data_IF_161950645487
#
_entry.id   IF_161950645487
#
_cell.length_a   1.000
_cell.length_b   1.000
_cell.length_c   1.000
_cell.angle_alpha   90.00
_cell.angle_beta   90.00
_cell.angle_gamma   90.00
#
_symmetry.space_group_name_H-M   'P 1'
#
loop_
_entity.id
_entity.type
_entity.pdbx_description
1 polymer ?
#
# COMPACT_ATOMS: atom_id res chain seq x y z
N UNK A 1 -46.43 27.85 -52.10
CA UNK A 1 -45.37 28.58 -52.79
C UNK A 1 -44.13 29.09 -51.77
N UNK A 2 -42.91 29.01 -51.90
CA UNK A 2 -42.39 29.69 -50.65
C UNK A 2 -41.13 30.76 -52.24
N UNK A 3 -40.95 31.68 -51.53
CA UNK A 3 -40.05 32.98 -52.40
C UNK A 3 -38.76 32.54 -51.58
N UNK A 4 -37.74 32.61 -52.37
CA UNK A 4 -36.22 32.63 -51.72
C UNK A 4 -35.51 33.65 -52.22
N UNK A 5 -34.95 34.63 -51.11
CA UNK A 5 -34.38 35.69 -51.42
C UNK A 5 -32.73 35.40 -50.56
N UNK A 6 -31.53 35.46 -51.74
CA UNK A 6 -30.51 35.77 -51.23
C UNK A 6 -29.95 36.88 -51.55
N UNK A 7 -29.14 37.18 -50.33
CA UNK A 7 -28.40 38.59 -50.14
C UNK A 7 -27.08 38.34 -49.95
N UNK A 8 -26.00 39.06 -50.15
CA UNK A 8 -24.79 38.94 -49.35
C UNK A 8 -24.73 39.76 -47.92
N UNK A 9 -23.41 40.27 -47.40
CA UNK A 9 -23.94 41.37 -46.50
C UNK A 9 -24.22 42.73 -46.94
N UNK A 10 -23.88 42.88 -48.08
CA UNK A 10 -24.16 44.31 -48.31
C UNK A 10 -25.73 44.54 -48.62
N UNK A 11 -26.46 43.40 -48.09
CA UNK A 11 -28.31 43.65 -48.05
C UNK A 11 -28.56 43.82 -49.74
N UNK A 12 -27.98 43.67 -51.06
CA UNK A 12 -28.25 43.79 -52.13
C UNK A 12 -29.23 42.79 -52.59
N UNK A 13 -30.61 42.89 -52.88
CA UNK A 13 -31.72 42.02 -52.88
C UNK A 13 -31.76 41.72 -54.65
N UNK A 14 -31.49 40.97 -55.22
CA UNK A 14 -31.92 40.18 -56.81
C UNK A 14 -32.86 39.64 -56.69
N UNK A 15 -33.70 40.37 -57.38
CA UNK A 15 -34.99 39.85 -57.43
C UNK A 15 -34.93 38.41 -58.82
N UNK A 16 -36.13 37.44 -58.10
CA UNK A 16 -36.63 36.36 -59.28
C UNK A 16 -35.44 36.01 -60.53
N UNK A 17 -34.55 35.09 -60.04
CA UNK A 17 -33.60 34.95 -60.74
C UNK A 17 -32.74 33.54 -60.04
N UNK A 18 -32.64 32.42 -61.02
CA UNK A 18 -31.84 31.63 -61.11
C UNK A 18 -29.88 32.04 -60.44
N UNK A 19 -29.61 30.80 -59.60
CA UNK A 19 -28.39 31.34 -58.83
C UNK A 19 -27.49 31.31 -59.39
N UNK A 20 -27.08 32.73 -60.41
CA UNK A 20 -26.31 32.73 -61.02
C UNK A 20 -24.87 33.14 -60.07
N UNK A 21 -24.01 32.37 -60.70
CA UNK A 21 -22.63 32.31 -59.59
C UNK A 21 -22.32 33.63 -58.69
N UNK A 22 -23.19 33.37 -57.64
CA UNK A 22 -22.76 34.16 -56.18
C UNK A 22 -21.17 33.87 -55.29
N UNK A 23 -20.29 34.53 -55.80
CA UNK A 23 -19.19 34.16 -54.98
C UNK A 23 -19.37 34.24 -53.52
N UNK A 24 -18.52 33.21 -52.55
CA UNK A 24 -18.69 32.89 -51.50
C UNK A 24 -18.21 34.01 -50.61
N UNK A 25 -19.45 34.77 -49.38
CA UNK A 25 -19.67 35.71 -48.83
C UNK A 25 -17.85 35.83 -47.98
N UNK A 26 -16.98 37.20 -47.58
CA UNK A 26 -15.87 36.61 -47.41
C UNK A 26 -16.04 36.02 -45.77
N UNK A 27 -17.16 36.39 -44.89
CA UNK A 27 -17.60 35.71 -43.81
C UNK A 27 -17.91 34.29 -43.94
N UNK A 28 -17.76 33.99 -44.79
CA UNK A 28 -18.90 32.36 -45.30
C UNK A 28 -20.17 32.04 -44.94
N UNK A 29 -20.47 33.22 -44.23
CA UNK A 29 -22.11 33.47 -43.53
C UNK A 29 -23.19 33.38 -44.57
N UNK A 30 -23.72 32.52 -45.12
CA UNK A 30 -25.31 32.69 -45.53
C UNK A 30 -26.45 32.42 -45.29
N UNK A 31 -27.20 34.21 -44.69
CA UNK A 31 -28.48 34.14 -44.31
C UNK A 31 -29.48 33.78 -45.57
N UNK A 32 -30.23 32.73 -45.47
CA UNK A 32 -31.35 32.00 -46.32
C UNK A 32 -32.76 32.63 -45.33
N UNK A 33 -33.33 33.97 -45.79
CA UNK A 33 -34.80 34.24 -45.38
C UNK A 33 -35.80 33.54 -46.01
N UNK A 34 -36.59 32.96 -45.59
CA UNK A 34 -38.33 32.55 -45.88
C UNK A 34 -39.27 33.07 -45.33
N UNK A 35 -40.16 32.94 -45.98
CA UNK A 35 -41.82 33.68 -45.70
C UNK A 35 -42.91 33.01 -46.60
N UNK A 36 -43.67 32.95 -45.97
CA UNK A 36 -45.09 32.99 -46.41
C UNK A 36 -45.55 33.39 -47.59
N UNK A 37 -46.09 33.51 -48.85
CA UNK A 37 -46.39 33.67 -49.90
C UNK A 37 -47.72 33.77 -49.95
N UNK A 38 -48.87 33.49 -48.78
CA UNK A 38 -49.68 33.83 -48.77
C UNK A 38 -49.91 34.95 -47.92
N UNK A 39 -49.17 35.47 -47.46
CA UNK A 39 -48.97 36.48 -46.20
C UNK A 39 -47.72 36.91 -46.69
N UNK A 40 -48.28 38.12 -47.10
CA UNK A 40 -46.29 38.88 -47.36
C UNK A 40 -45.80 39.96 -45.88
N UNK A 41 -46.89 40.10 -45.00
CA UNK A 41 -46.58 40.57 -43.46
C UNK A 41 -46.04 39.40 -42.40
N UNK A 42 -46.08 37.95 -42.63
CA UNK A 42 -45.52 37.21 -41.97
C UNK A 42 -44.15 37.32 -41.74
N UNK A 43 -43.47 37.50 -40.52
CA UNK A 43 -42.27 37.53 -40.04
C UNK A 43 -41.42 36.46 -40.89
N UNK A 44 -40.38 36.62 -41.41
CA UNK A 44 -38.68 35.25 -42.00
C UNK A 44 -38.99 34.13 -40.96
N UNK A 45 -38.66 33.51 -41.55
CA UNK A 45 -37.86 32.15 -41.18
C UNK A 45 -36.23 32.39 -41.13
N UNK A 46 -35.39 32.39 -40.50
CA UNK A 46 -33.80 32.91 -40.84
C UNK A 46 -33.48 31.25 -40.82
N UNK A 47 -32.62 30.87 -41.74
CA UNK A 47 -31.25 30.20 -41.63
C UNK A 47 -30.04 30.08 -41.91
N UNK A 48 -29.42 30.56 -41.11
CA UNK A 48 -27.90 30.88 -41.22
C UNK A 48 -26.82 29.25 -42.10
N UNK A 49 -26.47 29.31 -42.80
CA UNK A 49 -25.83 28.46 -42.89
C UNK A 49 -24.41 28.87 -43.20
N UNK A 50 -23.55 28.29 -42.32
CA UNK A 50 -21.94 28.72 -41.95
C UNK A 50 -21.09 27.86 -43.43
N UNK A 51 -20.83 28.25 -44.59
CA UNK A 51 -19.99 28.04 -45.46
C UNK A 51 -18.67 27.58 -45.08
N UNK A 52 -18.21 28.30 -44.51
CA UNK A 52 -16.43 28.20 -43.76
C UNK A 52 -16.88 26.68 -42.37
N UNK A 53 -17.72 26.31 -41.99
CA UNK A 53 -17.73 25.25 -40.91
C UNK A 53 -16.67 23.98 -41.19
N UNK A 54 -16.12 23.41 -40.67
CA UNK A 54 -15.35 22.42 -40.76
C UNK A 54 -16.11 21.17 -40.66
N UNK A 55 -15.95 19.89 -41.18
CA UNK A 55 -16.64 18.96 -40.71
C UNK A 55 -16.89 18.83 -39.33
N UNK A 56 -18.40 17.72 -39.54
CA UNK A 56 -18.54 17.16 -38.27
C UNK A 56 -18.58 15.40 -38.00
N UNK A 57 -19.10 15.17 -37.48
CA UNK A 57 -19.62 13.44 -37.15
C UNK A 57 -18.23 12.73 -37.04
N UNK A 58 -16.88 13.52 -36.57
CA UNK A 58 -16.13 12.74 -36.55
C UNK A 58 -16.03 11.64 -35.67
N UNK A 59 -15.29 10.44 -35.55
CA UNK A 59 -15.21 9.51 -34.91
C UNK A 59 -13.88 8.61 -35.49
N UNK A 60 -13.16 7.75 -34.63
CA UNK A 60 -12.62 6.49 -34.95
C UNK A 60 -12.84 4.90 -34.60
N UNK A 61 -12.37 4.18 -35.19
CA UNK A 61 -12.86 2.75 -35.63
C UNK A 61 -11.37 2.39 -35.11
N UNK A 62 -10.40 1.44 -34.91
CA UNK A 62 -10.07 0.73 -34.22
C UNK A 62 -9.99 -1.16 -35.10
N UNK A 63 -9.25 -0.87 -36.02
CA UNK A 63 -9.09 -2.60 -36.85
C UNK A 63 -7.74 -3.42 -36.98
N UNK A 64 -7.03 -3.94 -36.42
CA UNK A 64 -5.75 -4.60 -37.42
C UNK A 64 -4.61 -3.81 -37.11
N UNK A 65 -4.52 -2.99 -35.90
CA UNK A 65 -3.39 -2.23 -35.27
C UNK A 65 -3.78 -0.72 -36.13
N UNK A 66 -4.58 -0.65 -36.62
CA UNK A 66 -5.34 0.57 -38.03
C UNK A 66 -6.17 1.57 -37.23
N UNK A 67 -6.03 2.54 -37.22
CA UNK A 67 -7.26 3.35 -36.71
C UNK A 67 -7.74 4.04 -38.20
N UNK A 68 -9.05 3.96 -38.39
CA UNK A 68 -10.18 4.07 -39.17
C UNK A 68 -10.65 5.89 -38.40
N UNK A 69 -9.92 6.77 -38.93
CA UNK A 69 -10.65 8.75 -38.72
C UNK A 69 -11.40 8.53 -39.77
N UNK A 70 -13.16 8.82 -39.31
CA UNK A 70 -14.05 8.82 -40.19
C UNK A 70 -14.86 10.03 -39.71
N UNK A 71 -15.63 11.06 -40.81
CA UNK A 71 -16.44 12.33 -40.68
C UNK A 71 -17.62 12.10 -41.74
N UNK A 72 -18.68 12.98 -41.04
CA UNK A 72 -19.76 13.16 -41.98
C UNK A 72 -19.35 14.28 -43.52
N UNK A 73 -19.52 13.32 -44.61
CA UNK A 73 -18.95 13.76 -45.67
C UNK A 73 -19.74 15.10 -45.95
N UNK A 74 -19.28 16.94 -46.59
CA UNK A 74 -19.70 17.67 -46.86
C UNK A 74 -20.15 17.42 -48.45
N UNK A 75 -21.58 18.43 -48.72
CA UNK A 75 -21.74 17.95 -50.47
C UNK A 75 -20.88 19.18 -51.41
N UNK A 76 -20.54 20.02 -50.24
CA UNK A 76 -19.55 21.45 -51.55
C UNK A 76 -18.02 20.51 -51.20
N UNK A 77 -17.78 19.64 -50.80
CA UNK A 77 -16.27 19.05 -50.57
C UNK A 77 -15.76 18.08 -51.83
N UNK A 78 -14.85 18.10 -52.64
CA UNK A 78 -14.00 16.95 -53.83
C UNK A 78 -13.23 16.84 -53.33
N UNK A 79 -12.60 17.29 -51.97
CA UNK A 79 -11.42 16.85 -51.23
C UNK A 79 -10.88 17.29 -49.69
N UNK A 80 -10.09 16.38 -49.01
CA UNK A 80 -10.08 16.71 -47.20
C UNK A 80 -8.63 17.10 -46.88
N UNK A 81 -8.55 17.86 -46.40
CA UNK A 81 -6.80 17.87 -45.41
C UNK A 81 -7.06 17.65 -43.85
N UNK A 82 -6.27 16.25 -43.96
CA UNK A 82 -6.25 15.85 -42.49
C UNK A 82 -5.04 16.13 -41.96
N UNK A 83 -5.19 16.35 -40.15
CA UNK A 83 -3.87 16.85 -39.75
C UNK A 83 -4.25 15.47 -38.74
N UNK A 84 -3.09 15.08 -38.35
CA UNK A 84 -2.85 14.46 -37.20
C UNK A 84 -1.78 14.40 -36.17
N UNK A 85 -1.66 15.08 -35.18
CA UNK A 85 -0.62 15.34 -34.36
C UNK A 85 -0.53 13.91 -33.18
N UNK A 86 0.67 13.94 -32.83
CA UNK A 86 1.19 12.48 -32.06
C UNK A 86 1.09 13.22 -30.50
N UNK A 87 0.62 13.07 -29.43
CA UNK A 87 0.43 13.54 -28.05
C UNK A 87 1.35 12.61 -27.47
N UNK A 88 1.62 11.91 -27.28
CA UNK A 88 2.35 10.85 -26.99
C UNK A 88 3.95 11.39 -27.04
N UNK A 89 3.97 11.49 -28.00
CA UNK A 89 5.41 11.97 -28.70
C UNK A 89 5.76 13.24 -28.64
N UNK A 90 4.64 14.33 -28.87
CA UNK A 90 4.86 15.61 -29.01
C UNK A 90 5.55 15.86 -30.62
N UNK A 91 4.75 15.24 -31.25
CA UNK A 91 5.32 15.14 -32.93
C UNK A 91 3.62 15.85 -33.48
N UNK A 92 3.92 17.36 -34.09
CA UNK A 92 2.71 17.53 -34.91
C UNK A 92 3.03 16.82 -36.22
N UNK A 93 1.80 17.40 -36.93
CA UNK A 93 1.74 16.39 -38.21
C UNK A 93 2.44 15.10 -38.35
N UNK A 94 1.47 14.26 -37.42
CA UNK A 94 2.39 13.35 -37.77
C UNK A 94 2.08 12.35 -39.18
N UNK A 95 0.43 12.41 -38.98
CA UNK A 95 0.21 12.06 -40.13
C UNK A 95 -0.13 13.65 -40.71
N UNK A 96 -0.53 13.71 -42.39
CA UNK A 96 -0.86 15.08 -42.99
C UNK A 96 -1.12 14.64 -44.31
N UNK A 97 -2.68 14.43 -44.56
CA UNK A 97 -2.72 14.09 -45.95
C UNK A 97 -3.60 15.74 -46.75
N UNK A 98 -3.16 16.36 -47.40
CA UNK A 98 -3.76 17.69 -47.95
C UNK A 98 -5.03 17.94 -49.21
N UNK A 99 -5.07 16.74 -49.84
CA UNK A 99 -5.61 16.42 -50.95
C UNK A 99 -6.55 15.23 -50.56
N UNK A 100 -7.38 14.45 -49.97
CA UNK A 100 -7.79 13.58 -49.53
C UNK A 100 -8.89 12.95 -49.68
N UNK A 101 -8.95 12.30 -50.60
CA UNK A 101 -10.52 12.04 -51.44
C UNK A 101 -11.01 10.62 -50.34
N UNK A 102 -12.44 11.15 -50.22
CA UNK A 102 -13.00 10.02 -49.63
C UNK A 102 -13.51 10.47 -48.28
N UNK A 103 -14.41 10.05 -46.95
CA UNK A 103 -14.45 10.88 -45.85
C UNK A 103 -14.05 9.92 -44.70
N UNK A 104 -13.08 9.17 -44.83
CA UNK A 104 -12.26 8.17 -43.88
C UNK A 104 -10.86 8.33 -44.47
N UNK A 105 -9.85 7.58 -43.36
CA UNK A 105 -8.61 7.90 -43.11
C UNK A 105 -8.17 6.62 -42.55
N UNK A 106 -7.36 6.01 -43.00
CA UNK A 106 -7.01 4.79 -42.18
C UNK A 106 -5.22 5.10 -42.06
N UNK A 107 -4.79 5.18 -40.58
CA UNK A 107 -3.30 4.78 -40.93
C UNK A 107 -3.15 4.00 -39.45
N UNK A 108 -2.12 2.94 -39.62
CA UNK A 108 -1.23 2.78 -38.81
C UNK A 108 -1.39 3.35 -37.31
N UNK A 109 -1.52 3.13 -35.69
CA UNK A 109 -1.43 3.41 -35.21
C UNK A 109 -1.48 2.97 -33.97
N UNK A 110 -0.85 2.68 -32.86
CA UNK A 110 -0.88 1.82 -31.36
C UNK A 110 0.13 2.09 -30.62
N UNK A 111 -0.46 2.22 -29.33
CA UNK A 111 0.16 2.54 -28.28
C UNK A 111 0.28 3.80 -28.06
N UNK A 112 -0.47 4.94 -28.87
CA UNK A 112 0.16 6.30 -28.53
C UNK A 112 -1.84 7.03 -28.50
N UNK A 113 -1.97 8.48 -27.90
CA UNK A 113 -2.58 9.40 -27.80
C UNK A 113 -2.72 10.20 -29.05
N UNK A 114 -3.06 10.79 -29.51
CA UNK A 114 -3.33 11.35 -31.19
C UNK A 114 -4.61 12.64 -30.81
N UNK A 115 -4.49 13.68 -31.60
CA UNK A 115 -5.42 14.95 -31.78
C UNK A 115 -5.60 14.62 -33.17
N UNK A 116 -6.76 14.79 -33.83
CA UNK A 116 -6.86 14.78 -35.06
C UNK A 116 -7.89 15.83 -35.72
N UNK A 117 -7.67 16.55 -36.96
CA UNK A 117 -8.85 17.45 -36.85
C UNK A 117 -8.88 17.34 -38.88
N UNK A 118 -9.79 17.36 -39.20
CA UNK A 118 -10.20 17.54 -40.38
C UNK A 118 -10.75 18.74 -41.50
N UNK A 119 -10.52 19.14 -42.52
CA UNK A 119 -11.21 20.36 -43.27
C UNK A 119 -11.77 20.23 -44.63
N UNK A 120 -12.55 20.55 -45.45
CA UNK A 120 -12.81 20.47 -46.74
C UNK A 120 -12.23 21.25 -47.12
N UNK A 121 -12.13 20.83 -48.83
CA UNK A 121 -11.72 21.79 -49.69
C UNK A 121 -12.36 22.08 -50.46
N UNK A 122 -13.25 23.37 -51.22
CA UNK A 122 -14.43 22.89 -52.17
C UNK A 122 -14.22 23.19 -53.68
N UNK A 123 -15.68 22.20 -54.38
CA UNK A 123 -14.78 21.73 -55.45
C UNK A 123 -14.83 22.69 -56.53
N UNK A 124 -14.91 23.74 -56.66
CA UNK A 124 -14.72 25.06 -57.55
C UNK A 124 -13.73 25.83 -57.54
N UNK A 125 -13.01 26.28 -56.43
CA UNK A 125 -11.98 26.94 -56.11
C UNK A 125 -10.90 26.47 -54.89
N UNK A 126 -10.97 25.22 -54.34
CA UNK A 126 -10.36 24.19 -53.57
C UNK A 126 -10.39 25.12 -52.01
N UNK A 127 -10.81 26.10 -51.77
CA UNK A 127 -10.90 27.26 -50.58
C UNK A 127 -10.98 26.25 -49.50
N UNK A 128 -10.00 26.22 -48.59
CA UNK A 128 -10.57 25.33 -47.15
C UNK A 128 -11.70 26.03 -46.72
N UNK A 129 -12.63 25.23 -45.71
CA UNK A 129 -13.18 25.35 -44.72
C UNK A 129 -12.25 25.44 -42.78
N UNK A 130 -13.15 26.01 -42.52
CA UNK A 130 -12.15 25.77 -40.72
C UNK A 130 -11.75 24.47 -40.78
N UNK A 131 -10.68 24.12 -39.56
CA UNK A 131 -10.73 23.15 -38.91
C UNK A 131 -12.11 22.46 -38.29
N UNK A 132 -12.42 21.25 -38.60
CA UNK A 132 -13.12 20.54 -37.34
C UNK A 132 -13.02 21.15 -36.22
N UNK A 133 -13.79 20.61 -34.82
CA UNK A 133 -13.58 20.70 -33.66
C UNK A 133 -12.74 19.51 -33.88
N UNK A 134 -11.15 19.58 -32.71
CA UNK A 134 -10.25 18.30 -32.34
C UNK A 134 -10.88 17.44 -31.89
N UNK A 135 -10.55 16.18 -32.96
CA UNK A 135 -11.03 14.83 -31.85
C UNK A 135 -9.62 14.01 -31.15
N UNK A 136 -9.51 13.85 -30.33
CA UNK A 136 -8.74 13.66 -29.02
C UNK A 136 -9.02 11.54 -28.94
N UNK A 137 -8.50 11.07 -29.15
CA UNK A 137 -8.34 9.40 -29.12
C UNK A 137 -7.18 8.77 -29.01
N UNK A 138 -7.09 7.95 -28.08
CA UNK A 138 -5.85 6.40 -27.74
C UNK A 138 -5.96 4.84 -28.68
N UNK A 139 -5.02 4.81 -29.14
CA UNK A 139 -4.57 3.61 -29.64
C UNK A 139 -3.79 2.16 -29.02
N UNK A 140 -4.21 1.39 -28.70
CA UNK A 140 -3.87 0.11 -28.02
C UNK A 140 -4.03 0.97 -26.30
N UNK A 141 -4.87 0.68 -25.15
CA UNK A 141 -4.42 0.95 -24.21
C UNK A 141 -3.51 0.65 -23.41
N UNK A 142 -2.58 1.15 -22.84
CA UNK A 142 -1.38 0.76 -22.14
C UNK A 142 -2.24 0.09 -21.24
N UNK A 143 -2.44 -0.80 -20.43
CA UNK A 143 -2.75 -1.33 -19.57
C UNK A 143 -1.86 -0.85 -18.09
N UNK A 144 -3.08 -0.68 -17.33
CA UNK A 144 -2.05 -0.23 -15.50
C UNK A 144 -2.09 -1.20 -15.15
N UNK A 145 -0.84 -1.39 -14.11
CA UNK A 145 -0.65 -2.39 -13.10
C UNK A 145 -1.72 -2.17 -11.91
N UNK A 146 -2.54 -2.53 -11.48
CA UNK A 146 -3.18 -1.91 -10.03
C UNK A 146 -2.61 -3.04 -8.81
N UNK A 147 -2.04 -4.13 -9.08
CA UNK A 147 -1.56 -4.93 -7.44
C UNK A 147 0.04 -5.09 -7.99
N UNK A 148 1.16 -5.50 -7.01
CA UNK A 148 0.93 -5.12 -5.84
C UNK A 148 0.56 -4.15 -4.78
N UNK A 149 0.41 -4.66 -3.94
CA UNK A 149 0.11 -2.83 -2.75
C UNK A 149 1.78 -2.24 -2.88
N UNK A 150 1.61 -1.36 -2.10
CA UNK A 150 2.72 -0.40 -2.31
C UNK A 150 3.96 -0.83 -1.20
N UNK A 151 3.38 -1.54 -0.17
CA UNK A 151 4.28 -2.36 0.95
C UNK A 151 3.40 -3.40 1.09
N UNK A 152 4.12 -4.77 1.52
CA UNK A 152 3.71 -6.03 1.18
C UNK A 152 4.53 -6.70 2.72
N UNK A 153 4.62 -7.48 3.36
CA UNK A 153 5.01 -8.23 4.17
C UNK A 153 5.58 -9.61 4.00
N UNK A 154 6.61 -10.19 4.12
CA UNK A 154 7.33 -11.12 3.20
C UNK A 154 6.24 -12.65 4.25
N UNK A 155 6.22 -13.23 3.13
CA UNK A 155 5.25 -14.43 3.43
C UNK A 155 3.81 -14.07 3.34
N UNK A 156 3.31 -13.48 3.13
CA UNK A 156 2.03 -13.00 3.29
C UNK A 156 1.07 -13.83 1.89
N UNK A 157 1.56 -14.61 1.16
CA UNK A 157 1.65 -15.32 -0.02
C UNK A 157 2.06 -14.85 -1.38
N UNK A 158 2.15 -15.36 -2.11
CA UNK A 158 2.70 -15.37 -3.83
C UNK A 158 2.14 -14.19 -4.48
N UNK A 159 2.90 -13.05 -4.62
CA UNK A 159 2.51 -12.16 -5.28
C UNK A 159 1.55 -12.07 -6.58
N UNK A 160 0.37 -11.35 -6.54
CA UNK A 160 -0.65 -11.50 -7.45
C UNK A 160 -0.39 -10.23 -8.36
N UNK A 161 0.34 -10.02 -9.78
CA UNK A 161 -0.11 -8.85 -10.61
C UNK A 161 -1.16 -9.19 -10.92
N UNK A 162 -1.95 -7.76 -11.13
CA UNK A 162 -3.40 -7.43 -11.67
C UNK A 162 -3.12 -6.08 -12.60
N UNK A 163 -3.49 -6.15 -13.46
CA UNK A 163 -4.06 -5.16 -14.58
C UNK A 163 -5.23 -5.10 -15.39
N UNK A 164 -5.37 -3.79 -15.41
CA UNK A 164 -6.29 -3.37 -16.45
C UNK A 164 -6.73 -4.05 -18.09
N UNK A 165 -7.65 -4.74 -18.48
CA UNK A 165 -7.80 -4.81 -20.06
C UNK A 165 -7.31 -4.07 -21.11
N UNK A 166 -6.81 -3.88 -21.60
CA UNK A 166 -6.68 -3.36 -23.05
C UNK A 166 -6.75 -3.80 -24.07
N UNK A 167 -7.29 -2.59 -24.87
CA UNK A 167 -7.95 -3.12 -26.23
C UNK A 167 -7.13 -3.26 -26.89
N UNK A 168 -7.73 -4.21 -28.10
CA UNK A 168 -7.17 -4.92 -28.67
C UNK A 168 -6.03 -6.00 -28.45
N UNK A 169 -5.97 -6.64 -27.63
CA UNK A 169 -4.59 -7.14 -26.71
C UNK A 169 -5.29 -8.51 -27.31
N UNK A 170 -4.10 -8.83 -27.89
CA UNK A 170 -3.93 -10.44 -28.32
C UNK A 170 -3.00 -11.59 -27.60
N UNK A 171 -2.54 -10.55 -26.22
CA UNK A 171 -1.42 -11.10 -24.81
C UNK A 171 -0.84 -10.00 -24.45
N UNK A 172 -0.06 -9.78 -23.22
CA UNK A 172 0.62 -8.97 -21.93
C UNK A 172 2.01 -10.09 -22.21
N UNK A 173 2.55 -8.74 -21.76
CA UNK A 173 3.98 -9.22 -21.09
C UNK A 173 4.18 -8.48 -19.93
N UNK A 174 4.74 -8.90 -19.03
CA UNK A 174 5.04 -8.71 -17.54
C UNK A 174 6.52 -8.76 -16.97
N UNK A 175 6.96 -7.59 -16.63
CA UNK A 175 8.39 -7.16 -16.04
C UNK A 175 8.45 -6.58 -14.80
N UNK A 176 8.84 -7.53 -13.70
CA UNK A 176 9.67 -7.37 -12.55
C UNK A 176 11.10 -7.37 -12.43
N UNK A 177 11.43 -6.06 -11.56
CA UNK A 177 12.97 -5.96 -11.05
C UNK A 177 13.21 -5.47 -9.87
N UNK A 178 14.00 -6.15 -9.21
CA UNK A 178 14.67 -5.94 -7.93
C UNK A 178 15.51 -4.73 -8.13
N UNK A 179 14.93 -3.88 -7.65
CA UNK A 179 15.94 -2.16 -7.72
C UNK A 179 16.86 -2.32 -6.59
N UNK A 180 17.16 -2.71 -5.81
CA UNK A 180 18.61 -3.24 -5.09
C UNK A 180 19.06 -3.68 -5.54
N UNK A 181 18.84 -4.96 -6.03
CA UNK A 181 19.89 -5.94 -7.06
C UNK A 181 20.21 -5.40 -8.47
N UNK A 182 19.22 -4.91 -8.59
CA UNK A 182 19.44 -4.17 -10.30
C UNK A 182 19.13 -5.32 -10.95
N UNK A 183 18.52 -6.42 -11.14
CA UNK A 183 18.48 -7.76 -11.68
C UNK A 183 16.79 -7.74 -12.13
N UNK A 184 16.63 -7.96 -13.14
CA UNK A 184 14.98 -8.98 -13.32
C UNK A 184 15.04 -10.05 -13.30
N UNK A 185 13.50 -10.39 -12.03
CA UNK A 185 13.10 -11.39 -12.01
C UNK A 185 12.41 -12.38 -12.36
N UNK A 186 11.20 -11.31 -12.44
CA UNK A 186 10.48 -11.86 -13.48
C UNK A 186 10.09 -11.42 -15.17
N UNK A 187 9.80 -11.85 -16.06
CA UNK A 187 10.15 -11.92 -17.21
C UNK A 187 9.08 -12.55 -17.77
N UNK A 188 7.59 -12.28 -18.24
CA UNK A 188 6.75 -13.44 -18.50
C UNK A 188 6.28 -12.74 -19.83
N UNK A 189 5.82 -13.54 -21.03
CA UNK A 189 5.72 -13.13 -22.32
C UNK A 189 4.14 -14.03 -22.70
N UNK A 190 4.12 -14.63 -22.39
CA UNK A 190 3.30 -16.04 -22.69
C UNK A 190 1.35 -15.75 -22.56
N UNK A 191 1.00 -14.58 -21.77
CA UNK A 191 -0.45 -14.39 -21.88
C UNK A 191 -1.22 -13.66 -22.80
N UNK A 192 -2.45 -14.84 -22.76
CA UNK A 192 -3.49 -14.43 -23.68
C UNK A 192 -3.90 -13.33 -23.29
N UNK A 193 -4.47 -11.99 -24.66
CA UNK A 193 -5.25 -11.48 -24.51
C UNK A 193 -6.81 -10.81 -23.68
N UNK A 194 -6.83 -12.10 -22.91
CA UNK A 194 -7.71 -11.90 -22.05
C UNK A 194 -7.36 -12.22 -20.15
N UNK A 195 -6.20 -12.54 -20.50
CA UNK A 195 -5.49 -12.75 -19.02
C UNK A 195 -5.02 -10.92 -18.46
N UNK A 196 -5.60 -10.55 -17.41
CA UNK A 196 -5.36 -9.61 -16.81
C UNK A 196 -4.77 -9.69 -15.04
N UNK A 197 -4.39 -10.86 -14.19
CA UNK A 197 -3.35 -11.27 -13.48
C UNK A 197 -2.78 -12.37 -13.72
N UNK A 198 -2.02 -12.49 -13.03
CA UNK A 198 -0.87 -13.63 -12.98
C UNK A 198 -0.04 -13.68 -10.97
N UNK A 199 -0.49 -15.02 -10.96
CA UNK A 199 0.01 -14.61 -9.36
C UNK A 199 1.53 -15.93 -9.87
N UNK A 200 2.75 -15.06 -8.80
CA UNK A 200 4.13 -15.33 -9.54
C UNK A 200 4.17 -16.44 -8.39
N UNK A 201 4.75 -17.67 -9.35
CA UNK A 201 5.24 -18.71 -8.62
C UNK A 201 6.13 -18.96 -7.68
N UNK A 202 6.61 -17.75 -7.27
CA UNK A 202 8.16 -17.33 -6.18
C UNK A 202 7.59 -16.51 -5.52
N UNK A 203 8.16 -16.73 -4.63
CA UNK A 203 7.55 -15.70 -3.36
C UNK A 203 9.22 -15.10 -3.27
N UNK A 204 9.34 -13.47 -3.48
CA UNK A 204 9.37 -12.69 -3.68
C UNK A 204 10.45 -12.59 -2.63
N UNK A 205 11.70 -12.04 -2.15
CA UNK A 205 12.09 -11.78 -0.98
C UNK A 205 12.33 -10.35 -0.31
N UNK A 206 12.47 -9.77 1.04
CA UNK A 206 12.31 -8.83 1.18
C UNK A 206 13.24 -7.42 0.03
N UNK A 207 12.84 -6.74 -0.41
CA UNK A 207 13.57 -5.59 -1.08
C UNK A 207 12.97 -5.05 -1.88
N UNK A 208 12.60 -4.09 -2.42
CA UNK A 208 12.44 -2.73 -3.07
C UNK A 208 12.30 -3.50 -4.56
N UNK A 209 10.81 -3.49 -5.13
CA UNK A 209 10.90 -3.80 -6.76
C UNK A 209 9.94 -2.84 -7.46
N UNK A 210 10.41 -2.99 -8.81
CA UNK A 210 9.54 -2.30 -9.87
C UNK A 210 9.08 -3.26 -10.73
N UNK A 211 7.55 -3.11 -11.16
CA UNK A 211 6.50 -3.81 -12.07
C UNK A 211 6.39 -3.16 -13.34
N UNK A 212 5.97 -3.59 -14.50
CA UNK A 212 5.40 -3.04 -15.51
C UNK A 212 4.96 -4.00 -16.65
N UNK A 213 3.65 -3.54 -17.11
CA UNK A 213 3.02 -4.41 -18.12
C UNK A 213 3.11 -3.65 -19.38
N UNK A 214 2.71 -4.57 -20.66
CA UNK A 214 2.35 -4.06 -21.71
C UNK A 214 1.88 -5.10 -22.48
N UNK A 215 1.06 -4.48 -23.50
CA UNK A 215 0.17 -5.01 -24.09
C UNK A 215 0.62 -5.56 -25.54
N UNK A 216 1.02 -6.77 -25.67
CA UNK A 216 0.87 -7.37 -26.97
C UNK A 216 -0.27 -7.41 -28.10
N UNK A 217 0.13 -6.74 -29.55
CA UNK A 217 -1.06 -6.29 -30.41
C UNK A 217 -1.30 -7.41 -31.90
N UNK A 218 -1.77 -7.39 -32.41
CA UNK A 218 -1.67 -7.90 -33.53
C UNK A 218 -0.62 -7.50 -34.61
N UNK A 219 -0.16 -8.91 -34.92
CA UNK A 219 1.18 -8.71 -36.09
C UNK A 219 2.10 -8.56 -35.15
N UNK A 220 1.96 -8.79 -33.49
CA UNK A 220 3.46 -9.00 -32.78
C UNK A 220 4.34 -7.64 -33.12
N UNK A 221 3.16 -6.84 -32.50
CA UNK A 221 3.25 -4.92 -32.29
C UNK A 221 3.23 -4.94 -30.43
N UNK A 222 3.67 -3.94 -30.03
CA UNK A 222 3.34 -4.09 -28.88
C UNK A 222 3.37 -2.53 -28.37
N UNK A 223 2.53 -2.10 -26.87
CA UNK A 223 2.43 -0.85 -26.16
C UNK A 223 3.56 -0.41 -26.22
N UNK A 224 3.69 1.13 -25.19
CA UNK A 224 4.92 1.47 -24.41
C UNK A 224 4.57 0.43 -23.15
N UNK A 225 5.12 0.78 -22.10
CA UNK A 225 5.64 0.12 -21.22
C UNK A 225 4.59 0.54 -20.03
N UNK A 226 3.69 0.29 -19.08
CA UNK A 226 2.43 0.56 -18.61
C UNK A 226 3.79 1.94 -17.63
N UNK A 227 2.77 2.62 -16.60
CA UNK A 227 3.92 3.51 -15.73
C UNK A 227 4.07 2.71 -14.97
N UNK A 228 5.40 2.70 -13.74
CA UNK A 228 6.13 1.71 -13.04
C UNK A 228 4.88 1.65 -11.69
N UNK A 229 5.28 0.46 -11.53
CA UNK A 229 4.36 -0.17 -9.86
C UNK A 229 5.69 -0.26 -9.24
N UNK A 230 5.87 0.96 -8.31
CA UNK A 230 6.98 0.14 -7.69
C UNK A 230 6.21 -0.41 -6.29
N UNK A 231 6.82 -1.19 -5.56
CA UNK A 231 6.26 -1.53 -4.50
C UNK A 231 7.66 -2.45 -3.53
N UNK A 232 7.66 -2.55 -2.08
CA UNK A 232 9.06 -3.09 -0.91
C UNK A 232 7.55 -4.27 -0.60
N UNK A 233 8.73 -5.37 -0.39
CA UNK A 233 8.74 -6.34 0.43
C UNK A 233 9.38 -6.35 1.81
N UNK A 234 8.98 -6.35 3.01
CA UNK A 234 9.53 -5.44 3.78
C UNK A 234 9.66 -7.25 4.77
N UNK A 235 10.74 -7.30 5.52
CA UNK A 235 10.90 -8.69 6.47
C UNK A 235 10.17 -8.22 7.72
N UNK A 236 9.63 -9.72 7.81
CA UNK A 236 8.74 -9.87 9.39
C UNK A 236 9.72 -9.54 10.45
N UNK A 237 8.92 -8.91 11.06
CA UNK A 237 9.51 -8.36 12.51
C UNK A 237 10.35 -9.40 13.25
N UNK A 238 11.57 -9.23 13.84
CA UNK A 238 12.31 -10.04 14.56
C UNK A 238 11.88 -10.78 15.96
N UNK A 239 11.75 -12.04 15.95
CA UNK A 239 10.96 -12.69 17.28
C UNK A 239 11.92 -12.42 18.70
N UNK A 240 11.74 -11.96 19.32
CA UNK A 240 12.27 -12.31 20.49
C UNK A 240 12.34 -13.88 21.15
N UNK A 241 13.27 -14.53 21.80
CA UNK A 241 13.05 -15.85 22.29
C UNK A 241 13.74 -15.66 23.78
N UNK A 242 13.90 -14.79 24.16
CA UNK A 242 14.94 -14.85 26.02
C UNK A 242 15.00 -13.45 26.39
N UNK A 243 15.06 -14.05 27.65
CA UNK A 243 14.88 -12.50 28.95
C UNK A 243 13.35 -12.22 28.79
N UNK A 244 11.95 -12.73 28.98
CA UNK A 244 11.38 -12.33 28.87
C UNK A 244 10.23 -12.89 29.98
N UNK A 245 9.20 -12.46 30.41
CA UNK A 245 8.66 -12.75 31.36
C UNK A 245 8.78 -12.27 33.03
N UNK A 246 8.47 -12.58 33.92
CA UNK A 246 8.95 -12.44 35.30
C UNK A 246 10.65 -12.90 35.76
N UNK A 247 11.30 -11.63 36.04
CA UNK A 247 12.64 -11.78 36.02
C UNK A 247 12.84 -11.13 37.27
N UNK A 248 14.01 -11.41 37.89
CA UNK A 248 14.34 -11.01 39.47
C UNK A 248 15.76 -10.25 38.89
N UNK A 249 16.74 -10.40 37.46
CA UNK A 249 17.72 -9.28 37.12
C UNK A 249 17.10 -8.14 37.07
N UNK A 250 17.88 -7.08 37.42
CA UNK A 250 17.64 -5.69 37.04
C UNK A 250 18.43 -5.17 35.69
N UNK A 251 19.31 -6.55 34.80
CA UNK A 251 20.48 -5.76 33.98
C UNK A 251 19.86 -7.08 32.98
N UNK A 252 18.71 -7.40 32.38
CA UNK A 252 18.31 -8.37 31.92
C UNK A 252 19.14 -9.12 30.41
N UNK A 253 19.48 -10.04 30.21
CA UNK A 253 19.92 -10.24 28.87
C UNK A 253 18.97 -10.64 27.96
N UNK A 254 18.68 -10.11 26.83
CA UNK A 254 17.38 -10.33 25.89
C UNK A 254 18.34 -10.95 24.72
N UNK A 255 17.18 -11.67 24.49
CA UNK A 255 17.73 -12.63 23.07
C UNK A 255 16.51 -12.58 22.06
N UNK A 256 17.40 -12.45 20.69
CA UNK A 256 16.19 -12.51 19.16
C UNK A 256 16.53 -13.93 18.75
N UNK A 257 15.83 -13.75 17.41
CA UNK A 257 16.40 -14.78 16.00
C UNK A 257 17.27 -13.95 15.60
N UNK A 258 17.81 -14.48 14.96
CA UNK A 258 18.86 -14.35 14.02
C UNK A 258 18.14 -14.00 12.66
N UNK A 259 17.61 -13.06 11.51
CA UNK A 259 17.21 -12.82 10.71
C UNK A 259 18.65 -12.55 9.34
N UNK A 260 18.07 -13.90 8.23
CA UNK A 260 19.19 -13.34 7.40
C UNK A 260 19.21 -12.47 6.09
N UNK A 261 18.39 -11.41 6.61
CA UNK A 261 18.33 -10.03 6.23
C UNK A 261 19.36 -8.94 6.77
N UNK A 262 19.42 -8.98 7.91
CA UNK A 262 20.05 -8.46 9.19
C UNK A 262 21.09 -8.56 9.38
N UNK A 263 22.12 -7.56 9.27
CA UNK A 263 23.54 -7.13 9.42
C UNK A 263 24.25 -6.26 10.93
N UNK A 264 22.30 -5.92 11.47
CA UNK A 264 22.28 -5.29 12.69
C UNK A 264 21.09 -5.13 13.47
N UNK A 265 20.95 -4.70 14.38
CA UNK A 265 19.45 -4.41 14.87
C UNK A 265 18.99 -3.66 15.83
N UNK A 266 18.13 -2.95 16.21
CA UNK A 266 17.93 -2.20 17.12
C UNK A 266 16.80 -2.71 17.67
N UNK A 267 17.65 -2.46 19.32
CA UNK A 267 16.22 -3.19 21.04
C UNK A 267 16.00 -1.38 21.32
N UNK A 268 14.88 -1.78 21.91
CA UNK A 268 14.17 -0.44 22.33
C UNK A 268 13.11 -0.79 23.32
N UNK A 269 13.71 -0.29 25.02
CA UNK A 269 12.81 -0.58 26.10
C UNK A 269 12.08 0.40 26.23
N UNK A 270 10.87 0.21 26.69
CA UNK A 270 9.59 1.09 27.39
C UNK A 270 9.48 0.79 28.54
N UNK A 271 9.06 1.15 29.88
CA UNK A 271 8.15 1.28 30.55
C UNK A 271 6.64 0.80 29.93
N UNK A 272 5.70 -0.15 30.21
CA UNK A 272 4.93 -0.26 29.41
C UNK A 272 3.68 0.73 29.97
N UNK A 273 3.18 0.89 28.57
CA UNK A 273 2.04 2.12 28.43
C UNK A 273 2.78 3.31 28.09
N UNK A 274 4.02 3.25 28.68
CA UNK A 274 4.63 5.05 27.86
C UNK A 274 5.71 4.81 26.36
N UNK A 275 5.82 6.21 25.86
CA UNK A 275 6.35 6.03 23.99
C UNK A 275 7.99 6.19 24.63
N UNK A 276 8.51 6.84 26.04
CA UNK A 276 10.17 7.20 25.57
C UNK A 276 10.83 5.59 25.87
N UNK A 277 11.81 5.94 25.32
CA UNK A 277 12.72 4.37 26.10
C UNK A 277 12.85 4.66 27.28
N UNK A 278 13.43 3.98 27.92
CA UNK A 278 14.05 3.65 29.11
C UNK A 278 15.64 3.14 28.65
N UNK A 279 15.33 2.31 28.22
CA UNK A 279 17.09 1.61 27.29
C UNK A 279 17.00 1.92 25.83
N UNK A 280 17.44 2.00 24.79
CA UNK A 280 17.81 2.25 23.64
C UNK A 280 19.40 1.77 22.46
N UNK A 281 19.50 1.02 22.23
CA UNK A 281 20.46 0.61 21.29
C UNK A 281 20.31 0.24 19.90
N UNK A 282 20.77 1.14 18.89
CA UNK A 282 20.74 1.16 17.46
C UNK A 282 21.38 0.36 16.51
N UNK A 283 22.87 -0.23 16.95
CA UNK A 283 23.74 -1.43 16.10
C UNK A 283 24.15 -1.92 16.77
N UNK A 284 23.56 -2.89 17.57
CA UNK A 284 24.07 -4.12 17.64
C UNK A 284 23.77 -5.02 16.48
N UNK A 285 24.92 -6.08 16.73
CA UNK A 285 25.51 -6.80 15.41
C UNK A 285 25.02 -8.16 16.05
N UNK A 286 25.16 -8.66 17.28
CA UNK A 286 24.99 -9.62 17.73
C UNK A 286 23.25 -10.01 17.56
N UNK A 287 22.89 -11.56 18.02
CA UNK A 287 21.70 -11.43 18.74
C UNK A 287 21.29 -11.92 20.07
N UNK A 288 21.98 -11.04 20.82
CA UNK A 288 21.76 -11.15 22.18
C UNK A 288 22.64 -9.64 22.79
N UNK A 289 21.54 -9.19 24.23
CA UNK A 289 21.84 -7.73 24.49
C UNK A 289 21.80 -7.94 26.49
N UNK A 290 22.61 -7.89 26.82
CA UNK A 290 22.46 -7.23 28.69
C UNK A 290 22.76 -5.74 28.37
N UNK A 291 21.83 -5.75 29.19
CA UNK A 291 21.13 -4.39 29.59
C UNK A 291 22.10 -3.79 30.20
N UNK A 292 23.07 -3.03 29.79
CA UNK A 292 24.27 -1.94 31.12
C UNK A 292 23.26 -1.38 32.00
N UNK A 293 22.75 -1.08 32.25
CA UNK A 293 22.05 0.15 33.31
C UNK A 293 20.79 -0.62 34.13
N UNK A 294 20.78 -0.87 35.29
CA UNK A 294 19.93 -1.74 36.55
C UNK A 294 18.44 -0.81 35.61
N UNK A 295 17.30 -1.32 35.34
CA UNK A 295 16.16 -1.54 35.09
C UNK A 295 15.46 -1.51 36.16
N UNK A 296 14.38 -0.33 36.85
CA UNK A 296 13.73 -0.41 38.33
C UNK A 296 12.93 -1.35 38.19
N UNK A 297 12.40 -2.30 39.37
CA UNK A 297 11.06 -2.83 39.24
C UNK A 297 10.35 -1.87 38.32
N UNK A 298 9.69 -2.83 37.60
CA UNK A 298 8.63 -2.16 36.91
C UNK A 298 7.96 -3.57 35.75
N UNK A 299 6.93 -3.15 34.90
CA UNK A 299 6.58 -4.12 33.77
C UNK A 299 7.34 -3.16 32.46
N UNK A 300 7.89 -3.92 31.50
CA UNK A 300 8.38 -3.16 30.43
C UNK A 300 7.51 -3.80 29.02
N UNK A 301 7.84 -2.87 28.02
CA UNK A 301 7.35 -3.26 26.36
C UNK A 301 9.04 -3.44 25.99
N UNK A 302 9.43 -4.36 25.09
CA UNK A 302 10.60 -4.40 24.43
C UNK A 302 9.87 -4.87 22.76
N UNK A 303 10.68 -4.29 22.31
CA UNK A 303 10.81 -4.42 20.92
C UNK A 303 12.57 -4.29 20.27
N UNK A 304 12.66 -5.64 19.51
CA UNK A 304 13.55 -5.59 18.41
C UNK A 304 13.01 -5.32 16.76
N UNK A 305 14.15 -4.82 15.97
CA UNK A 305 14.29 -4.74 14.74
C UNK A 305 15.23 -5.07 14.11
N UNK A 306 15.02 -5.79 12.42
CA UNK A 306 16.17 -5.66 11.95
C UNK A 306 16.75 -4.50 10.95
N UNK A 307 17.85 -4.15 10.91
CA UNK A 307 18.32 -3.80 9.03
C UNK A 307 18.91 -4.78 8.82
N UNK A 308 18.92 -4.45 7.10
CA UNK A 308 19.56 -4.65 6.56
C UNK A 308 20.26 -3.60 5.28
N UNK A 309 21.08 -4.48 4.23
CA UNK A 309 22.09 -3.59 3.25
C UNK A 309 20.77 -2.53 2.61
N UNK A 310 21.07 -1.15 2.02
CA UNK A 310 20.45 -0.71 1.36
C UNK A 310 19.30 -0.34 1.99
N UNK A 311 18.76 0.17 3.54
CA UNK A 311 18.11 0.16 4.35
C UNK A 311 16.89 -0.58 3.98
N UNK A 312 17.02 -1.61 3.96
CA UNK A 312 15.81 -2.45 4.19
C UNK A 312 15.94 -2.78 5.41
N UNK A 313 14.56 -2.43 6.15
CA UNK A 313 14.27 -2.64 7.64
C UNK A 313 13.18 -3.31 8.14
N UNK A 314 12.84 -4.09 9.15
CA UNK A 314 11.36 -4.98 9.37
C UNK A 314 10.88 -3.70 10.53
N UNK A 315 9.56 -3.89 10.41
CA UNK A 315 9.13 -3.49 11.19
C UNK A 315 9.08 -3.32 12.54
N UNK A 316 8.86 -2.94 14.03
CA UNK A 316 8.75 -3.28 14.92
C UNK A 316 8.19 -4.76 15.42
N UNK A 317 7.06 -5.14 14.67
CA UNK A 317 6.01 -5.74 15.42
C UNK A 317 5.13 -5.31 16.65
N UNK A 318 4.57 -6.12 17.28
CA UNK A 318 4.25 -6.18 18.36
C UNK A 318 4.84 -6.16 19.89
N UNK A 319 4.92 -5.70 20.76
CA UNK A 319 5.85 -5.53 21.99
C UNK A 319 5.85 -6.79 22.51
N UNK A 320 7.34 -7.47 22.95
CA UNK A 320 7.66 -8.64 23.68
C UNK A 320 7.26 -7.69 25.64
N UNK A 321 7.20 -8.63 26.45
CA UNK A 321 7.11 -8.35 27.58
C UNK A 321 7.92 -9.15 28.43
N UNK A 322 8.39 -8.48 29.54
CA UNK A 322 9.15 -8.59 30.65
C UNK A 322 8.57 -7.54 32.04
N UNK A 323 8.42 -8.18 33.16
CA UNK A 323 8.34 -7.69 34.50
C UNK A 323 9.93 -7.98 35.41
N UNK A 324 10.28 -6.77 35.84
CA UNK A 324 11.17 -6.86 36.66
C UNK A 324 11.32 -6.55 37.94
N UNK A 325 11.28 -7.81 39.14
CA UNK A 325 10.98 -7.66 40.32
C UNK A 325 9.60 -7.88 40.86
N UNK A 326 8.80 -9.05 39.74
CA UNK A 326 7.51 -9.42 40.12
C UNK A 326 7.94 -10.49 41.44
N UNK A 327 7.13 -10.23 42.51
CA UNK A 327 7.01 -11.32 43.55
C UNK A 327 6.75 -12.55 42.76
N UNK A 328 7.59 -13.47 43.29
CA UNK A 328 6.47 -15.25 43.74
C UNK A 328 5.23 -15.26 44.66
N UNK A 329 4.39 -16.05 43.69
CA UNK A 329 2.89 -16.08 44.80
C UNK A 329 3.37 -17.53 45.50
N UNK A 330 2.57 -16.97 46.93
CA UNK A 330 2.41 -18.41 47.81
C UNK A 330 1.33 -19.05 47.59
N UNK A 331 1.63 -20.34 47.16
CA UNK A 331 0.53 -21.57 46.49
C UNK A 331 0.20 -22.43 47.53
N UNK A 332 0.69 -22.57 48.77
CA UNK A 332 0.04 -23.13 49.95
C UNK A 332 -1.07 -22.02 50.44
N UNK A 333 -2.62 -23.15 50.20
CA UNK A 333 -3.53 -22.90 49.83
C UNK A 333 -4.10 -21.86 51.46
N UNK A 334 -4.86 -20.95 51.10
CA UNK A 334 -6.13 -20.18 51.99
C UNK A 334 -6.62 -21.70 53.19
N UNK A 335 -5.90 -22.67 53.29
CA UNK A 335 -6.12 -23.58 54.69
C UNK A 335 -6.36 -22.51 56.11
N UNK A 336 -7.87 -22.86 56.16
CA UNK A 336 -8.09 -22.45 57.69
C UNK A 336 -7.72 -23.27 58.43
N UNK A 337 -7.44 -24.73 58.60
CA UNK A 337 -6.13 -25.37 59.65
C UNK A 337 -6.00 -26.31 58.54
N UNK A 338 -4.63 -26.34 59.42
CA UNK A 338 -3.35 -27.66 58.84
C UNK A 338 -4.01 -28.85 59.80
N UNK A 339 -4.45 -30.25 59.17
CA UNK A 339 -4.33 -31.54 60.07
C UNK A 339 -3.45 -31.46 59.84
N UNK A 340 -3.00 -32.47 61.22
CA UNK A 340 -2.05 -32.94 61.93
C UNK A 340 -1.24 -33.62 60.25
N UNK A 341 0.29 -33.49 60.84
CA UNK A 341 1.38 -33.90 60.00
C UNK A 341 0.85 -35.00 58.98
N UNK A 342 1.74 -34.91 57.63
CA UNK A 342 3.39 -34.16 57.68
C UNK A 342 3.67 -33.10 56.76
N UNK A 343 2.57 -32.14 56.61
CA UNK A 343 2.75 -31.22 55.41
C UNK A 343 2.58 -30.25 56.24
N UNK A 344 3.41 -29.01 57.10
CA UNK A 344 3.68 -27.60 57.36
C UNK A 344 4.49 -27.06 56.35
N UNK A 345 4.38 -27.11 55.35
CA UNK A 345 4.70 -26.79 54.32
C UNK A 345 4.40 -25.79 53.29
N UNK A 346 5.39 -24.65 53.81
CA UNK A 346 5.05 -22.99 52.39
C UNK A 346 5.66 -23.70 50.52
N UNK A 347 4.65 -23.11 50.24
CA UNK A 347 4.93 -23.51 48.66
C UNK A 347 4.89 -22.06 47.76
N UNK A 348 5.28 -21.95 47.01
CA UNK A 348 5.66 -20.88 46.28
C UNK A 348 5.66 -20.88 45.10
N UNK A 349 5.55 -20.09 43.75
CA UNK A 349 5.66 -20.13 42.40
C UNK A 349 7.01 -19.69 42.01
N UNK A 350 7.76 -20.00 41.04
CA UNK A 350 9.25 -20.06 40.86
C UNK A 350 9.33 -18.18 39.83
N UNK A 351 10.31 -17.52 39.68
CA UNK A 351 10.21 -16.71 39.36
C UNK A 351 11.74 -17.48 38.24
N UNK A 352 11.56 -16.89 36.91
CA UNK A 352 12.77 -17.62 35.92
C UNK A 352 13.60 -17.75 35.99
N UNK A 353 14.35 -16.65 36.61
CA UNK A 353 15.99 -16.24 36.51
C UNK A 353 16.59 -16.57 37.91
N UNK A 354 15.42 -16.56 39.10
CA UNK A 354 15.88 -16.42 40.33
C UNK A 354 16.54 -17.66 40.83
N UNK A 355 17.70 -17.46 41.41
CA UNK A 355 18.59 -18.71 41.93
C UNK A 355 18.16 -19.15 43.26
N UNK A 356 17.44 -18.09 44.26
CA UNK A 356 17.68 -18.36 45.30
C UNK A 356 15.84 -17.52 45.55
N UNK A 357 15.41 -17.88 47.05
CA UNK A 357 14.60 -17.18 47.75
C UNK A 357 14.55 -16.75 49.23
N UNK A 358 14.06 -16.10 50.11
CA UNK A 358 14.01 -15.65 50.89
C UNK A 358 12.41 -15.90 51.89
N UNK A 359 12.12 -16.28 52.77
CA UNK A 359 11.18 -16.15 53.50
C UNK A 359 11.03 -15.97 54.71
N UNK A 360 9.60 -15.19 54.81
CA UNK A 360 9.70 -14.64 56.13
C UNK A 360 8.60 -14.82 57.03
N UNK A 361 7.86 -15.40 57.61
CA UNK A 361 6.74 -15.65 58.71
C UNK A 361 6.69 -15.28 59.94
N UNK A 362 5.87 -13.99 59.82
CA UNK A 362 5.05 -13.91 62.18
C UNK A 362 4.06 -14.34 62.29
N UNK A 363 3.98 -14.82 63.43
CA UNK A 363 2.94 -15.09 64.26
C UNK A 363 2.51 -13.48 64.80
N UNK A 364 1.31 -13.89 64.58
CA UNK A 364 0.01 -13.12 64.89
C UNK A 364 -0.14 -13.33 66.18
N UNK A 365 -0.27 -14.25 66.86
CA UNK A 365 -1.06 -14.94 68.06
C UNK A 365 -1.70 -16.33 68.05
N UNK A 366 -2.10 -16.34 69.94
CA UNK A 366 -2.81 -17.65 69.48
C UNK A 366 -3.17 -18.13 70.48
N UNK A 367 -2.39 -18.97 71.23
CA UNK A 367 -1.92 -19.48 72.57
C UNK A 367 -0.57 -18.90 72.84
N UNK A 368 0.47 -18.24 72.57
CA UNK A 368 1.02 -17.32 72.76
C UNK A 368 0.82 -15.44 72.29
N UNK A 369 1.94 -15.05 72.70
CA UNK A 369 1.85 -13.65 71.93
C UNK A 369 2.40 -13.52 70.49
N UNK A 370 2.14 -12.58 70.19
CA UNK A 370 2.47 -12.27 68.52
C UNK A 370 3.99 -12.23 68.66
N UNK A 371 4.67 -12.65 67.84
CA UNK A 371 6.12 -12.76 67.03
C UNK A 371 6.45 -12.19 66.09
N UNK A 372 6.55 -11.18 65.81
CA UNK A 372 7.61 -10.85 64.38
C UNK A 372 8.54 -11.73 64.09
N UNK A 373 8.85 -12.37 62.71
CA UNK A 373 10.24 -12.74 61.99
C UNK A 373 10.14 -14.41 63.07
N UNK A 374 9.18 -14.83 63.66
CA UNK A 374 9.29 -16.06 63.85
C UNK A 374 9.95 -17.19 63.19
N UNK A 375 9.83 -17.19 61.86
CA UNK A 375 10.70 -17.62 61.19
C UNK A 375 11.24 -16.81 59.93
N UNK A 376 12.29 -16.82 59.66
CA UNK A 376 13.36 -16.12 58.44
C UNK A 376 14.46 -17.22 58.23
N UNK A 377 14.07 -17.12 56.69
CA UNK A 377 14.85 -18.42 55.81
C UNK A 377 15.65 -16.96 54.97
N UNK A 378 17.02 -17.16 54.31
CA UNK A 378 17.48 -16.44 53.30
C UNK A 378 18.04 -16.74 52.65
N UNK A 379 18.30 -17.21 51.31
CA UNK A 379 19.17 -17.83 50.19
C UNK A 379 18.88 -19.11 50.18
N UNK A 380 17.42 -19.29 50.23
CA UNK A 380 16.61 -20.77 50.12
C UNK A 380 16.54 -21.18 48.39
N UNK A 381 17.66 -22.68 47.93
CA UNK A 381 17.27 -22.87 46.69
C UNK A 381 16.31 -23.91 46.84
N UNK A 382 15.35 -23.73 47.62
CA UNK A 382 13.89 -24.72 46.95
C UNK A 382 12.44 -23.67 46.61
N UNK A 383 11.56 -24.12 46.19
CA UNK A 383 10.37 -23.51 45.82
C UNK A 383 9.36 -24.18 47.07
N UNK A 384 9.98 -24.78 48.66
CA UNK A 384 9.24 -24.89 49.38
C UNK A 384 10.12 -25.52 51.02
N UNK A 385 9.11 -24.68 51.81
CA UNK A 385 9.95 -25.30 52.94
C UNK A 385 8.98 -25.47 54.17
N UNK A 386 9.79 -26.82 54.82
CA UNK A 386 9.19 -26.91 55.85
C UNK A 386 9.06 -26.34 56.80
N UNK A 387 7.96 -26.02 58.01
CA UNK A 387 8.12 -25.05 59.10
C UNK A 387 8.25 -26.28 60.06
N UNK A 388 9.83 -26.07 60.77
CA UNK A 388 10.53 -26.99 61.48
C UNK A 388 10.05 -26.12 62.84
N UNK A 389 10.19 -27.03 64.03
CA UNK A 389 10.13 -26.56 65.31
C UNK A 389 9.02 -26.44 65.79
N UNK A 390 8.70 -26.55 67.26
CA UNK A 390 7.83 -26.53 68.13
C UNK A 390 6.75 -24.94 67.71
N UNK A 391 6.62 -24.52 66.85
CA UNK A 391 5.98 -23.33 66.69
C UNK A 391 4.25 -23.94 67.09
N UNK A 392 3.99 -22.48 67.92
CA UNK A 392 2.96 -22.32 68.69
C UNK A 392 1.65 -22.51 67.64
N UNK A 393 0.14 -22.83 68.21
CA UNK A 393 -0.75 -22.98 67.81
C UNK A 393 -1.26 -21.65 67.84
N UNK A 394 -1.95 -20.96 66.54
CA UNK A 394 -2.32 -20.26 66.02
C UNK A 394 -2.18 -19.21 64.46
N UNK A 395 -2.32 -18.36 64.89
CA UNK A 395 -2.18 -17.03 63.17
C UNK A 395 -1.12 -16.93 62.78
N UNK A 396 -0.45 -17.07 61.78
CA UNK A 396 0.65 -17.10 61.16
C UNK A 396 0.74 -16.09 59.78
N UNK A 397 1.76 -15.26 59.07
CA UNK A 397 1.46 -14.51 57.97
C UNK A 397 2.66 -15.11 57.50
N UNK A 398 3.15 -14.94 56.10
CA UNK A 398 4.34 -15.40 55.33
C UNK A 398 4.43 -14.56 54.29
N UNK A 399 5.50 -14.24 53.99
CA UNK A 399 5.92 -13.40 52.68
C UNK A 399 7.39 -14.31 52.19
N UNK A 400 7.02 -14.33 50.95
CA UNK A 400 8.81 -15.06 49.98
C UNK A 400 9.13 -13.69 49.21
N UNK A 401 10.03 -13.93 48.71
CA UNK A 401 10.75 -13.05 47.57
C UNK A 401 11.34 -14.04 46.94
N UNK A 402 12.02 -14.04 45.66
CA UNK A 402 13.18 -14.55 44.42
C UNK A 402 14.08 -13.30 45.18
N UNK A 403 15.84 -14.30 44.58
CA UNK A 403 16.70 -13.41 44.52
C UNK A 403 17.45 -13.95 43.51
N UNK A 404 18.04 -13.47 42.84
CA UNK A 404 19.57 -13.64 41.62
C UNK A 404 20.74 -13.16 42.20
N UNK A 405 21.54 -14.09 42.16
CA UNK A 405 22.63 -13.51 43.03
C UNK A 405 23.75 -14.00 41.80
N UNK A 406 24.33 -13.12 41.30
CA UNK A 406 25.42 -12.64 40.58
C UNK A 406 26.80 -12.35 40.90
N UNK A 407 27.46 -13.14 40.93
CA UNK A 407 29.03 -12.83 41.45
C UNK A 407 29.06 -11.87 43.20
N UNK A 408 29.15 -10.99 42.71
CA UNK A 408 28.75 -10.07 44.60
C UNK A 408 27.63 -9.44 44.46
N UNK A 409 27.01 -9.11 43.26
CA UNK A 409 25.47 -8.50 42.72
C UNK A 409 24.39 -9.22 43.27
N UNK A 410 23.39 -8.64 44.31
CA UNK A 410 21.96 -9.72 44.65
C UNK A 410 20.83 -8.27 44.04
N UNK A 411 20.45 -9.19 42.78
CA UNK A 411 18.89 -8.41 42.81
C UNK A 411 17.53 -9.36 43.80
N UNK A 412 16.53 -8.30 43.91
CA UNK A 412 15.40 -8.88 44.69
C UNK A 412 14.38 -8.64 43.98
N UNK A 413 13.09 -9.39 43.92
CA UNK A 413 11.75 -9.21 43.98
C UNK A 413 10.93 -8.96 44.60
N UNK A 414 9.86 -8.19 44.53
CA UNK A 414 9.29 -7.22 45.45
C UNK A 414 8.97 -8.77 46.62
N UNK A 415 8.51 -8.54 48.05
CA UNK A 415 7.80 -9.72 48.53
C UNK A 415 6.30 -9.48 47.89
N UNK A 416 5.67 -11.32 48.04
CA UNK A 416 4.57 -11.66 47.66
C UNK A 416 3.51 -10.75 48.33
N UNK A 417 2.78 -11.06 47.86
CA UNK A 417 0.86 -10.90 49.28
C UNK A 417 1.17 -11.69 49.99
N UNK A 418 0.80 -10.78 51.08
CA UNK A 418 0.49 -11.83 52.62
C UNK A 418 0.00 -13.07 52.36
N UNK A 419 0.25 -14.07 52.80
CA UNK A 419 -0.36 -15.64 52.95
C UNK A 419 -1.01 -15.51 54.41
N UNK A 420 -1.85 -15.82 55.19
CA UNK A 420 -1.90 -16.34 55.75
C UNK A 420 -2.31 -17.73 56.43
N UNK A 421 -2.36 -18.30 57.37
CA UNK A 421 -2.10 -19.65 57.60
C UNK A 421 -2.43 -19.34 59.20
N UNK A 422 -3.09 -20.66 59.85
CA UNK A 422 -3.27 -21.44 61.23
C UNK A 422 -2.76 -22.73 61.11
N UNK A 423 -2.17 -22.82 62.44
CA UNK A 423 -1.14 -24.29 63.46
C UNK A 423 -2.26 -23.91 64.20
N UNK A 424 -2.64 -25.42 64.24
CA UNK A 424 -3.93 -25.95 65.47
C UNK A 424 -3.13 -26.96 66.28
#
# INVERSE_FOLDING_TARGET
GFVFFSGDASGQRTGNGVLSQAQRPADGLVTIRMRSVSDLNAPYTELQLDLNAGPTGLSVMYSGGNVTFSWDPQTSANRYDIWIDNLTTNVSQFYREPNWIGNTYTFPATGATFRAWVRSRAVQDGTPTDWSKPLIFSTGAIPKLLTPANLLIDGSAPETFTWSAARDAVGYELWVSDLNAGSRIIYKTDFDGQTTSYDAPIDLTPSRYAAWVRTVLPGNTFSPWSDVRAFTIQPNPVPMTGGLGSIVDATPTLTWEAQAYANRYELWISVRGTSAPVYRRTTLTTNSHTVLSELPKNSYDVWVRGYGPNGLQSGWGNPYQFTVGDPPAITTGSRTTFPVLPSRQINWTAISDATQYDLWVDYLGGSQSSQGQIVRITNLNALTYTLSGALPAGTYRAWVRALKVEGAVTYTSYWSPISQFSLV
#
